data_IF_164570045863
#
_entry.id   IF_164570045863
#
_cell.length_a   1.000
_cell.length_b   1.000
_cell.length_c   1.000
_cell.angle_alpha   90.00
_cell.angle_beta   90.00
_cell.angle_gamma   90.00
#
_symmetry.space_group_name_H-M   'P 1'
#
loop_
_entity.id
_entity.type
_entity.pdbx_description
1 polymer ?
#
# COMPACT_ATOMS: atom_id res chain seq x y z
N UNK A 1 -14.41 -1.29 -7.61
CA UNK A 1 -14.54 -1.09 -5.89
C UNK A 1 -15.78 0.17 -5.86
N UNK A 2 -17.09 0.24 -5.22
CA UNK A 2 -18.24 1.35 -5.55
C UNK A 2 -17.67 2.16 -4.28
N UNK A 3 -16.91 3.41 -4.09
CA UNK A 3 -16.26 4.54 -3.02
C UNK A 3 -16.57 5.36 -3.79
N UNK A 4 -16.70 5.74 -4.60
CA UNK A 4 -17.01 6.95 -4.99
C UNK A 4 -18.72 7.72 -4.79
N UNK A 5 -18.79 8.77 -4.85
CA UNK A 5 -19.91 9.64 -5.00
C UNK A 5 -20.61 9.31 -6.31
N UNK A 6 -22.11 8.95 -6.26
CA UNK A 6 -22.81 9.15 -7.38
C UNK A 6 -23.13 9.90 -8.44
N UNK A 7 -22.52 9.72 -9.35
CA UNK A 7 -22.32 10.30 -10.51
C UNK A 7 -20.87 10.72 -10.96
N UNK A 8 -19.72 10.17 -10.15
CA UNK A 8 -18.69 10.36 -10.68
C UNK A 8 -18.11 9.66 -11.72
N UNK A 9 -17.19 9.55 -12.35
CA UNK A 9 -16.79 9.15 -13.39
C UNK A 9 -15.70 7.90 -12.66
N UNK A 10 -15.43 6.81 -13.56
CA UNK A 10 -14.85 5.24 -12.68
C UNK A 10 -13.04 6.58 -13.02
N UNK A 11 -12.98 5.74 -12.16
CA UNK A 11 -11.07 6.01 -11.46
C UNK A 11 -9.99 4.71 -11.05
N UNK A 12 -9.15 4.50 -12.59
CA UNK A 12 -7.82 3.16 -12.10
C UNK A 12 -6.79 3.81 -11.28
N UNK A 13 -6.98 3.25 -10.22
CA UNK A 13 -5.80 3.65 -8.61
C UNK A 13 -4.62 2.59 -9.01
N UNK A 14 -3.57 2.87 -9.40
CA UNK A 14 -2.29 1.44 -9.44
C UNK A 14 -2.15 1.28 -7.36
N UNK A 15 -2.18 0.68 -6.77
CA UNK A 15 -1.62 0.40 -5.83
C UNK A 15 -0.58 -0.86 -6.21
N UNK A 16 0.96 0.34 -5.86
CA UNK A 16 1.96 -0.61 -5.30
C UNK A 16 2.14 -0.43 -3.68
N UNK A 17 2.49 -1.73 -3.14
CA UNK A 17 3.40 -2.04 -2.03
C UNK A 17 4.37 -2.73 -1.84
N UNK A 18 5.36 -3.25 -0.92
CA UNK A 18 6.29 -3.87 -0.82
C UNK A 18 7.26 -3.86 -2.00
N UNK A 19 7.89 -3.00 -2.29
CA UNK A 19 8.75 -3.33 -3.63
C UNK A 19 9.80 -3.99 -3.12
N UNK A 20 10.42 -3.20 -2.17
CA UNK A 20 11.86 -4.37 -1.74
C UNK A 20 13.09 -4.09 -2.95
N UNK A 21 12.94 -3.22 -2.96
CA UNK A 21 14.22 -3.16 -4.13
C UNK A 21 15.83 -3.16 -4.24
N UNK A 22 16.16 -4.08 -4.62
CA UNK A 22 17.56 -3.88 -4.68
C UNK A 22 17.66 -3.44 -6.01
N UNK A 23 19.18 -3.20 -6.25
CA UNK A 23 19.94 -2.59 -7.82
C UNK A 23 20.12 -3.74 -8.68
N UNK A 24 20.26 -5.12 -8.42
CA UNK A 24 20.76 -6.10 -8.90
C UNK A 24 19.35 -6.62 -9.53
N UNK A 25 18.28 -6.14 -9.37
CA UNK A 25 16.96 -6.86 -9.78
C UNK A 25 16.43 -6.38 -11.20
N UNK A 26 16.93 -6.29 -12.16
CA UNK A 26 16.86 -5.87 -13.21
C UNK A 26 15.44 -6.20 -13.61
N UNK A 27 15.12 -7.74 -13.52
CA UNK A 27 13.54 -8.33 -14.10
C UNK A 27 12.40 -7.49 -13.34
N UNK A 28 12.78 -7.26 -11.88
CA UNK A 28 11.72 -6.59 -11.61
C UNK A 28 11.31 -5.15 -11.57
N UNK A 29 12.93 -4.56 -11.84
CA UNK A 29 12.96 -2.86 -12.63
C UNK A 29 12.06 -3.10 -14.19
N UNK A 30 12.19 -3.69 -15.10
CA UNK A 30 11.71 -3.87 -16.12
C UNK A 30 10.23 -4.36 -16.28
N UNK A 31 9.85 -5.16 -15.27
CA UNK A 31 8.09 -5.79 -14.74
C UNK A 31 7.30 -4.34 -14.49
N UNK A 32 7.88 -3.26 -13.56
CA UNK A 32 7.61 -2.71 -12.76
C UNK A 32 7.32 -1.51 -13.90
N UNK A 33 8.19 -1.01 -14.75
CA UNK A 33 7.62 -0.66 -15.93
C UNK A 33 7.21 -0.12 -17.08
N UNK A 34 6.92 -1.87 -17.27
CA UNK A 34 5.58 -2.28 -17.98
C UNK A 34 4.07 -2.05 -17.30
N UNK A 35 3.94 -1.79 -15.58
CA UNK A 35 2.68 -1.17 -15.27
C UNK A 35 2.49 0.02 -15.56
N UNK A 36 3.00 0.79 -16.47
CA UNK A 36 2.93 2.04 -17.12
C UNK A 36 1.87 2.24 -18.10
N UNK A 37 1.60 0.60 -18.94
CA UNK A 37 1.12 0.48 -19.77
C UNK A 37 -0.40 -0.02 -19.31
N UNK A 38 -1.07 0.52 -17.98
CA UNK A 38 -1.87 -0.39 -17.83
C UNK A 38 -2.63 1.51 -17.24
N UNK A 39 -2.41 2.23 -17.87
CA UNK A 39 -3.06 3.39 -18.04
C UNK A 39 -3.51 3.81 -16.74
N UNK A 40 -3.04 3.93 -15.51
CA UNK A 40 -3.56 4.42 -14.07
C UNK A 40 -4.01 6.19 -14.45
N UNK A 41 -4.79 6.48 -13.90
CA UNK A 41 -5.61 7.52 -13.24
C UNK A 41 -4.19 8.14 -12.01
N UNK A 42 -4.31 7.39 -11.27
CA UNK A 42 -3.82 7.44 -9.79
C UNK A 42 -2.93 6.45 -9.72
N UNK A 43 -0.96 6.96 -9.05
CA UNK A 43 -0.86 5.72 -8.34
C UNK A 43 -1.23 6.17 -6.43
N UNK A 44 -1.03 5.10 -6.16
CA UNK A 44 -0.85 4.78 -4.89
C UNK A 44 0.09 3.98 -3.75
N UNK A 45 1.55 4.61 -3.72
CA UNK A 45 2.03 3.44 -3.05
C UNK A 45 2.46 3.30 -1.56
N UNK A 46 2.32 2.15 -0.79
CA UNK A 46 2.32 2.10 0.25
C UNK A 46 3.14 2.01 1.35
N UNK A 47 4.23 2.22 0.68
CA UNK A 47 5.60 2.17 1.59
C UNK A 47 6.40 0.78 1.04
N UNK A 48 7.99 0.64 2.02
CA UNK A 48 8.47 -0.71 1.88
C UNK A 48 8.98 -0.86 0.52
N UNK A 49 9.60 0.17 -0.02
CA UNK A 49 10.37 0.11 -1.61
C UNK A 49 11.84 -0.20 -1.57
N UNK A 50 12.39 0.02 -0.34
CA UNK A 50 13.71 -0.13 -0.16
C UNK A 50 14.25 -1.50 0.46
N UNK A 51 15.33 -1.86 -0.12
CA UNK A 51 15.84 -3.21 0.67
C UNK A 51 17.43 -3.06 0.43
N UNK A 52 17.97 -2.09 0.15
CA UNK A 52 19.31 -1.72 0.02
C UNK A 52 19.16 -0.12 0.01
N UNK A 53 21.19 0.07 0.38
CA UNK A 53 21.15 1.78 0.64
C UNK A 53 21.50 2.19 -0.31
N UNK A 54 21.68 1.61 -1.64
CA UNK A 54 21.95 1.81 -3.29
C UNK A 54 20.46 1.85 -4.27
N UNK A 55 19.29 1.88 -3.68
CA UNK A 55 18.11 1.31 -4.61
C UNK A 55 17.33 2.58 -4.94
N UNK A 56 17.43 3.74 -4.13
CA UNK A 56 16.87 4.54 -4.66
C UNK A 56 16.97 4.78 -6.46
N UNK A 57 18.27 4.81 -7.18
CA UNK A 57 18.19 5.50 -7.77
C UNK A 57 17.34 4.30 -8.95
N UNK A 58 17.59 2.77 -8.53
CA UNK A 58 16.53 1.48 -9.45
C UNK A 58 15.29 1.61 -8.89
N UNK A 59 14.92 2.22 -7.85
CA UNK A 59 13.15 2.55 -7.75
C UNK A 59 12.61 3.57 -8.54
N UNK A 60 13.55 4.79 -8.54
CA UNK A 60 12.89 6.19 -9.66
C UNK A 60 13.12 5.44 -11.03
N UNK A 61 13.97 4.42 -11.60
CA UNK A 61 14.12 4.11 -12.59
C UNK A 61 13.08 3.01 -13.44
N UNK A 62 12.80 2.23 -12.31
CA UNK A 62 11.44 1.16 -12.30
C UNK A 62 10.20 1.22 -12.20
N UNK A 63 9.90 2.69 -11.63
CA UNK A 63 8.46 3.44 -11.87
C UNK A 63 8.58 4.37 -13.35
N UNK A 64 9.72 4.65 -13.48
CA UNK A 64 9.83 5.46 -14.91
C UNK A 64 8.58 6.13 -14.83
N UNK A 65 7.70 5.91 -16.15
CA UNK A 65 7.09 6.73 -16.27
C UNK A 65 5.53 6.96 -15.95
N UNK A 66 5.21 5.90 -14.33
CA UNK A 66 4.79 6.19 -13.67
C UNK A 66 4.74 7.04 -12.52
N UNK A 67 5.63 7.67 -12.54
CA UNK A 67 6.51 9.17 -11.82
C UNK A 67 5.45 10.14 -12.39
N UNK A 68 5.28 10.12 -13.73
CA UNK A 68 4.40 11.31 -14.23
C UNK A 68 3.08 11.35 -13.97
N UNK A 69 2.65 10.27 -13.90
CA UNK A 69 0.88 9.56 -13.41
C UNK A 69 0.81 10.42 -11.42
N UNK A 70 -0.30 11.25 -11.34
CA UNK A 70 -0.35 11.90 -10.07
C UNK A 70 -0.38 10.50 -9.18
N UNK A 71 0.16 11.06 -7.55
CA UNK A 71 0.39 9.90 -6.83
C UNK A 71 0.26 9.91 -5.59
N UNK A 72 0.35 9.53 -4.57
CA UNK A 72 0.50 9.57 -3.30
C UNK A 72 1.20 8.17 -2.46
N UNK A 73 2.41 8.62 -1.66
CA UNK A 73 2.90 7.78 -1.13
C UNK A 73 2.90 7.76 0.90
N UNK A 74 3.17 6.83 1.67
CA UNK A 74 3.66 6.76 2.48
C UNK A 74 4.89 5.64 2.53
N UNK A 75 5.72 5.61 3.58
CA UNK A 75 7.06 5.12 4.35
C UNK A 75 6.69 3.96 5.13
N UNK A 76 7.20 2.95 4.72
CA UNK A 76 7.30 1.67 5.23
C UNK A 76 8.60 1.27 5.86
N UNK A 77 8.59 0.00 7.43
CA UNK A 77 9.93 -0.14 8.25
C UNK A 77 10.98 -0.38 7.02
N UNK A 78 11.14 -0.72 6.02
CA UNK A 78 11.92 -0.54 4.97
C UNK A 78 12.47 0.08 4.15
N UNK A 79 11.52 1.40 4.42
CA UNK A 79 12.33 2.61 3.54
C UNK A 79 13.66 3.39 4.88
N UNK A 80 12.85 3.20 6.03
CA UNK A 80 13.54 3.71 7.25
C UNK A 80 14.78 2.92 7.43
N UNK A 81 14.89 1.41 7.65
CA UNK A 81 15.87 0.57 7.82
C UNK A 81 15.98 -0.86 7.10
N UNK A 82 17.47 -0.94 6.74
CA UNK A 82 17.90 -2.41 5.84
C UNK A 82 17.19 -3.65 6.81
N UNK A 83 17.08 -4.52 5.92
CA UNK A 83 16.47 -5.61 6.68
C UNK A 83 17.68 -6.47 7.23
N UNK A 84 17.47 -7.20 8.11
CA UNK A 84 18.51 -7.75 8.74
C UNK A 84 18.10 -9.47 9.30
N UNK A 85 19.03 -10.30 9.37
CA UNK A 85 18.82 -11.66 9.77
C UNK A 85 18.03 -11.48 10.75
N UNK A 86 16.37 -11.93 11.12
CA UNK A 86 15.91 -12.27 12.29
C UNK A 86 16.18 -14.06 12.43
N UNK A 87 16.60 -14.49 13.86
CA UNK A 87 16.38 -15.91 14.06
C UNK A 87 14.99 -16.24 14.56
N UNK A 88 14.80 -17.17 13.00
CA UNK A 88 13.05 -17.70 13.13
C UNK A 88 13.33 -17.95 14.54
N UNK A 89 13.59 -18.63 15.22
CA UNK A 89 12.44 -18.98 16.80
C UNK A 89 12.61 -17.79 17.63
N UNK A 90 13.01 -16.67 17.08
CA UNK A 90 12.37 -15.75 17.80
C UNK A 90 11.10 -14.95 17.42
N UNK A 91 10.50 -15.84 16.73
CA UNK A 91 9.17 -15.51 15.77
C UNK A 91 7.96 -16.53 17.45
N UNK A 92 8.56 -17.46 17.85
CA UNK A 92 7.94 -18.35 19.30
C UNK A 92 8.06 -17.77 20.45
N UNK A 93 8.91 -16.71 20.43
CA UNK A 93 9.57 -15.98 21.60
C UNK A 93 8.74 -14.77 21.41
N UNK A 94 8.05 -13.64 22.46
CA UNK A 94 7.33 -12.46 22.38
C UNK A 94 8.39 -11.73 23.11
N UNK A 95 9.62 -11.46 22.46
CA UNK A 95 10.76 -10.70 22.86
C UNK A 95 10.29 -9.42 21.95
N UNK A 96 9.69 -8.44 22.78
CA UNK A 96 9.39 -7.14 22.20
C UNK A 96 11.03 -6.18 21.80
N UNK A 97 12.03 -6.45 21.65
CA UNK A 97 13.25 -5.60 21.37
C UNK A 97 13.29 -5.93 19.40
N UNK A 98 12.79 -4.65 19.12
CA UNK A 98 12.60 -4.42 17.43
C UNK A 98 14.26 -4.14 17.24
N UNK A 99 15.04 -5.17 17.28
CA UNK A 99 16.58 -4.57 16.22
C UNK A 99 16.38 -4.14 14.81
N UNK A 100 16.27 -2.78 14.83
CA UNK A 100 16.47 -2.16 13.48
C UNK A 100 17.49 -2.36 12.64
N UNK A 101 17.67 -2.24 11.74
CA UNK A 101 18.99 -2.21 10.59
C UNK A 101 19.72 -1.31 10.78
N UNK A 102 20.79 -0.85 9.50
CA UNK A 102 21.19 0.68 9.38
C UNK A 102 20.56 1.05 8.52
N UNK A 103 20.30 2.41 8.98
CA UNK A 103 19.26 3.61 8.50
C UNK A 103 19.71 3.38 6.75
N UNK A 104 18.16 3.46 6.26
CA UNK A 104 18.54 3.72 4.41
C UNK A 104 18.19 5.17 4.16
N UNK A 105 18.29 5.59 2.55
CA UNK A 105 18.36 6.82 2.37
C UNK A 105 16.82 7.31 2.27
N UNK A 106 15.86 7.00 2.54
CA UNK A 106 14.14 7.35 2.59
C UNK A 106 13.84 8.89 2.41
N UNK A 107 14.88 9.88 3.19
CA UNK A 107 14.88 11.04 2.66
C UNK A 107 15.05 11.43 1.33
N UNK A 108 16.10 10.75 0.64
CA UNK A 108 16.26 10.96 -0.92
C UNK A 108 15.13 10.38 -1.91
N UNK A 109 14.74 9.06 -1.40
CA UNK A 109 13.19 8.68 -1.87
C UNK A 109 12.50 9.73 -1.93
N UNK A 110 12.22 10.51 -0.86
CA UNK A 110 10.65 11.29 -0.32
C UNK A 110 11.27 12.40 -1.27
N UNK A 111 12.70 12.69 -1.84
CA UNK A 111 12.85 14.11 -2.27
C UNK A 111 12.16 13.48 -3.70
N UNK A 112 12.88 12.47 -4.31
CA UNK A 112 12.63 11.84 -5.54
C UNK A 112 11.23 11.54 -5.97
N UNK A 113 10.40 11.27 -5.05
CA UNK A 113 8.53 11.24 -5.30
C UNK A 113 8.34 13.05 -5.06
N UNK A 114 8.44 13.89 -4.33
CA UNK A 114 8.56 15.04 -4.16
C UNK A 114 8.41 15.98 -5.61
N UNK A 115 9.64 15.69 -6.16
CA UNK A 115 10.11 16.28 -7.25
C UNK A 115 9.33 16.36 -8.52
N UNK A 116 8.64 15.17 -8.43
CA UNK A 116 8.20 14.54 -9.77
C UNK A 116 6.12 14.65 -9.36
N UNK A 117 5.95 15.42 -8.28
CA UNK A 117 4.65 15.96 -7.93
C UNK A 117 4.12 15.08 -7.00
N UNK A 118 5.07 13.61 -6.21
CA UNK A 118 3.72 12.69 -5.35
C UNK A 118 3.50 13.46 -4.39
N UNK A 119 2.34 13.13 -3.84
CA UNK A 119 2.06 13.72 -2.60
C UNK A 119 2.50 13.12 -1.35
N UNK A 120 3.59 13.18 -0.24
CA UNK A 120 3.36 12.58 0.28
C UNK A 120 2.50 13.20 1.49
N UNK A 121 2.00 11.56 1.89
CA UNK A 121 0.97 10.97 2.87
C UNK A 121 1.24 11.07 4.17
N UNK A 122 2.76 11.17 5.22
CA UNK A 122 3.11 10.83 5.83
C UNK A 122 2.92 11.67 7.33
N UNK A 123 1.79 11.51 7.74
CA UNK A 123 1.07 12.69 8.57
C UNK A 123 0.78 14.03 7.64
N UNK A 124 -0.46 13.35 6.91
CA UNK A 124 -0.41 14.44 5.95
C UNK A 124 -1.55 14.26 5.55
N UNK A 125 -2.54 15.81 5.21
CA UNK A 125 -3.87 15.39 4.59
C UNK A 125 -3.49 15.83 3.06
N UNK A 126 -4.02 15.71 1.96
CA UNK A 126 -4.27 16.43 0.86
C UNK A 126 -4.94 16.09 -0.13
N UNK A 127 -5.66 17.44 -0.58
CA UNK A 127 -6.38 16.98 -1.71
C UNK A 127 -6.08 17.37 -3.29
N UNK A 128 -6.46 16.35 -4.16
CA UNK A 128 -5.64 16.23 -5.56
C UNK A 128 -7.51 16.30 -6.69
N UNK A 129 -7.09 16.66 -7.64
CA UNK A 129 -8.25 16.43 -8.69
C UNK A 129 -7.48 15.65 -9.89
N UNK A 130 -8.19 14.50 -10.06
CA UNK A 130 -7.84 13.57 -11.20
C UNK A 130 -8.76 13.23 -12.01
N UNK A 131 -8.78 13.27 -13.23
CA UNK A 131 -9.51 12.89 -14.47
C UNK A 131 -11.20 13.13 -13.88
N UNK A 132 -11.35 14.26 -13.09
CA UNK A 132 -12.27 15.00 -13.04
C UNK A 132 -13.20 14.40 -11.40
N UNK A 133 -12.74 13.70 -11.17
CA UNK A 133 -12.41 13.16 -9.47
C UNK A 133 -11.95 13.87 -8.91
N UNK A 134 -12.44 14.84 -7.57
CA UNK A 134 -11.65 15.48 -6.27
C UNK A 134 -11.80 14.47 -5.14
N UNK A 135 -10.23 13.99 -5.06
CA UNK A 135 -9.87 13.08 -3.86
C UNK A 135 -9.59 13.72 -2.59
N UNK A 136 -10.12 13.63 -1.35
CA UNK A 136 -9.31 13.79 -0.23
C UNK A 136 -8.67 12.97 0.50
N UNK A 137 -7.11 12.72 0.20
CA UNK A 137 -6.50 11.88 0.69
C UNK A 137 -5.66 12.12 2.49
N UNK A 138 -5.81 10.86 3.34
CA UNK A 138 -4.71 11.31 4.21
C UNK A 138 -4.07 10.16 4.76
N UNK A 139 -2.97 10.01 5.19
CA UNK A 139 -2.21 9.02 5.82
C UNK A 139 -1.16 9.24 7.13
N UNK A 140 -0.94 7.97 7.48
CA UNK A 140 0.20 8.25 8.85
C UNK A 140 1.16 7.95 8.70
N UNK A 141 2.45 7.47 9.18
CA UNK A 141 3.86 7.08 9.19
C UNK A 141 3.54 5.27 9.79
N UNK A 142 4.54 4.99 9.18
CA UNK A 142 4.53 3.49 9.70
C UNK A 142 3.69 2.89 11.33
N UNK A 143 2.29 2.03 11.13
CA UNK A 143 1.98 1.43 12.67
C UNK A 143 3.35 0.48 12.82
N UNK A 144 3.90 -0.36 12.06
CA UNK A 144 4.86 -1.48 12.44
C UNK A 144 5.89 -0.88 13.25
N UNK A 145 6.35 0.46 13.12
CA UNK A 145 7.07 1.00 14.01
C UNK A 145 6.83 1.62 15.06
N UNK A 146 5.41 1.84 15.70
CA UNK A 146 4.71 2.62 16.29
C UNK A 146 4.69 4.22 15.86
N UNK A 147 5.00 4.71 14.89
CA UNK A 147 5.11 6.07 14.07
C UNK A 147 4.02 6.45 13.94
N UNK A 148 2.85 6.03 13.70
CA UNK A 148 1.48 6.25 13.54
C UNK A 148 0.98 7.40 14.50
N UNK A 149 1.38 8.26 14.54
CA UNK A 149 0.81 9.58 15.25
C UNK A 149 -0.50 10.30 14.49
N UNK A 150 -2.00 9.57 14.55
CA UNK A 150 -2.93 9.50 13.88
C UNK A 150 -3.39 10.78 13.87
N UNK A 151 -3.23 11.29 15.63
CA UNK A 151 -3.83 12.92 16.10
C UNK A 151 -3.41 13.90 15.03
N UNK A 152 -2.37 14.10 14.13
CA UNK A 152 -1.92 14.91 13.38
C UNK A 152 -2.80 14.98 11.95
N UNK A 153 -3.56 13.90 11.75
CA UNK A 153 -4.30 13.73 10.52
C UNK A 153 -5.74 13.32 11.37
N UNK A 154 -5.99 12.91 12.55
CA UNK A 154 -7.88 12.92 13.03
C UNK A 154 -8.41 14.00 12.28
N UNK A 155 -9.51 13.78 12.82
CA UNK A 155 -11.04 14.41 12.02
C UNK A 155 -11.61 14.19 10.74
N UNK A 156 -12.47 14.72 10.36
CA UNK A 156 -13.61 14.01 9.89
C UNK A 156 -13.10 14.31 8.12
N UNK A 157 -13.21 13.12 7.58
CA UNK A 157 -12.38 13.20 6.23
C UNK A 157 -13.51 14.37 5.26
N UNK A 158 -13.11 15.00 4.11
CA UNK A 158 -13.69 15.66 3.58
C UNK A 158 -15.38 15.55 2.76
N UNK A 159 -16.28 15.83 3.34
CA UNK A 159 -17.73 14.84 2.66
C UNK A 159 -17.83 15.56 0.96
N UNK A 160 -17.26 16.54 0.89
CA UNK A 160 -17.35 17.10 -0.24
C UNK A 160 -16.56 16.38 -1.30
N UNK A 161 -15.43 16.12 -0.98
CA UNK A 161 -14.64 14.85 -1.91
C UNK A 161 -15.61 13.40 -2.51
N UNK A 162 -15.27 13.52 -3.75
CA UNK A 162 -15.42 12.42 -4.99
C UNK A 162 -15.31 10.55 -4.12
N UNK A 163 -14.32 11.04 -3.57
CA UNK A 163 -13.31 10.16 -3.00
C UNK A 163 -12.42 10.91 -1.98
N UNK A 164 -13.12 9.77 -0.48
CA UNK A 164 -11.94 10.25 0.84
C UNK A 164 -11.07 8.68 0.54
N UNK A 165 -9.70 9.06 0.76
CA UNK A 165 -9.16 8.05 0.69
C UNK A 165 -8.16 7.64 1.77
N UNK A 166 -8.17 6.62 2.34
CA UNK A 166 -7.13 6.82 3.67
C UNK A 166 -5.44 5.44 2.99
N UNK A 167 -4.45 6.21 3.45
CA UNK A 167 -3.56 5.48 2.88
C UNK A 167 -2.35 5.04 4.42
N UNK A 168 -2.16 4.25 4.65
CA UNK A 168 -1.09 3.36 5.62
C UNK A 168 0.03 2.16 5.24
N UNK A 169 1.02 1.90 6.08
CA UNK A 169 2.00 0.91 4.98
C UNK A 169 1.34 0.27 5.71
N UNK A 170 1.18 -0.28 7.24
CA UNK A 170 0.58 -1.75 7.86
C UNK A 170 -0.67 -0.99 8.48
N UNK A 171 -1.51 -2.72 8.16
CA UNK A 171 -3.43 -2.49 8.61
C UNK A 171 -3.09 -2.51 9.89
N UNK A 172 -2.50 -2.06 10.66
CA UNK A 172 -3.25 -2.10 12.28
C UNK A 172 -4.45 -1.80 12.23
N UNK A 173 -5.24 -2.67 12.99
CA UNK A 173 -6.31 -2.75 13.58
C UNK A 173 -7.05 -0.74 14.31
N UNK A 174 -6.11 -0.13 15.07
CA UNK A 174 -6.23 0.76 15.73
C UNK A 174 -6.12 2.14 14.53
N UNK A 175 -5.53 1.67 13.63
CA UNK A 175 -5.27 2.84 12.49
C UNK A 175 -6.58 3.00 11.74
N UNK A 176 -7.08 1.58 11.09
CA UNK A 176 -7.60 0.87 10.36
C UNK A 176 -9.29 2.02 10.76
N UNK A 177 -9.43 1.70 12.26
CA UNK A 177 -10.65 1.99 12.77
C UNK A 177 -11.06 3.61 12.97
N UNK A 178 -9.99 4.44 12.85
CA UNK A 178 -9.65 5.65 13.38
C UNK A 178 -10.04 6.22 11.89
N UNK A 179 -9.71 5.63 10.71
CA UNK A 179 -9.82 6.24 9.58
C UNK A 179 -11.25 5.89 9.26
N UNK A 180 -11.76 4.40 9.01
CA UNK A 180 -13.44 4.23 9.00
C UNK A 180 -13.71 5.28 9.87
N UNK A 181 -14.03 5.23 10.99
CA UNK A 181 -14.30 6.39 12.17
C UNK A 181 -14.95 8.06 11.35
N UNK A 182 -13.61 8.40 11.24
CA UNK A 182 -13.41 9.56 10.14
C UNK A 182 -13.72 9.62 8.72
N UNK A 183 -14.37 9.02 8.24
CA UNK A 183 -15.12 8.49 7.56
C UNK A 183 -14.73 8.60 6.34
N UNK A 184 -13.28 7.93 5.79
CA UNK A 184 -12.56 7.17 4.84
C UNK A 184 -13.36 5.75 4.20
N UNK A 185 -13.66 6.23 2.69
CA UNK A 185 -13.95 5.59 2.34
C UNK A 185 -13.30 4.58 1.38
N UNK A 186 -12.59 4.43 1.52
CA UNK A 186 -11.42 3.84 0.73
C UNK A 186 -9.70 3.34 1.52
N UNK A 187 -9.66 2.44 2.30
CA UNK A 187 -8.36 2.60 3.24
C UNK A 187 -7.32 1.71 2.08
N UNK A 188 -6.19 1.66 1.85
CA UNK A 188 -5.20 1.43 1.35
C UNK A 188 -4.05 1.24 2.12
N UNK A 189 -3.76 -0.42 2.19
CA UNK A 189 -2.03 -0.40 3.05
C UNK A 189 -1.81 -1.84 2.57
N UNK A 190 -0.40 -2.01 2.60
CA UNK A 190 0.31 -3.18 2.20
C UNK A 190 1.03 -3.89 3.18
N UNK A 191 2.42 -4.28 3.89
CA UNK A 191 2.93 -4.92 4.55
C UNK A 191 3.20 -6.40 5.02
N UNK A 192 1.78 -6.97 4.64
CA UNK A 192 1.39 -8.23 5.11
C UNK A 192 2.27 -9.33 4.13
N UNK A 193 2.59 -8.54 2.89
CA UNK A 193 2.58 -9.86 1.76
C UNK A 193 1.78 -10.46 1.14
N UNK A 194 0.61 -10.41 1.87
CA UNK A 194 -0.92 -11.48 1.34
C UNK A 194 -0.51 -12.81 2.67
N UNK A 195 0.40 -12.83 3.77
CA UNK A 195 0.66 -13.51 4.36
C UNK A 195 1.87 -13.86 4.04
N UNK A 196 2.31 -14.28 2.83
CA UNK A 196 3.98 -14.76 2.17
C UNK A 196 3.89 -15.69 2.06
N UNK A 197 3.66 -16.77 3.47
CA UNK A 197 3.22 -18.28 3.45
C UNK A 197 1.44 -18.38 3.76
N UNK A 198 1.01 -19.04 2.60
CA UNK A 198 -0.44 -19.41 2.89
C UNK A 198 -0.18 -20.88 2.67
N UNK A 199 -1.63 -21.28 3.69
CA UNK A 199 -1.55 -22.70 2.88
C UNK A 199 -2.57 -23.43 1.80
N UNK A 200 -2.61 -24.01 1.16
CA UNK A 200 -3.57 -24.28 0.36
C UNK A 200 -5.07 -24.56 0.74
N UNK A 201 -6.20 -23.66 0.55
CA UNK A 201 -7.29 -23.68 1.17
C UNK A 201 -7.36 -23.13 2.53
N UNK A 202 -6.75 -22.71 3.22
CA UNK A 202 -6.65 -22.14 4.55
C UNK A 202 -6.07 -20.80 4.58
N UNK A 203 -5.27 -19.96 3.40
CA UNK A 203 -4.96 -18.91 3.68
C UNK A 203 -3.54 -18.67 4.59
N UNK A 204 -3.41 -17.26 4.83
CA UNK A 204 -2.68 -16.63 5.60
C UNK A 204 -1.72 -17.26 6.35
N UNK A 205 -0.84 -17.45 6.63
CA UNK A 205 0.00 -17.99 8.29
C UNK A 205 -0.28 -17.13 9.27
N UNK A 206 0.11 -15.89 8.59
CA UNK A 206 0.59 -14.71 9.39
C UNK A 206 0.60 -13.40 8.88
N UNK A 207 0.18 -12.40 9.00
CA UNK A 207 -0.23 -11.55 8.81
C UNK A 207 0.83 -10.05 9.06
N UNK A 208 1.58 -10.75 10.32
CA UNK A 208 2.82 -9.53 10.79
C UNK A 208 2.21 -8.30 11.13
N UNK A 209 0.83 -8.62 11.98
CA UNK A 209 0.28 -7.19 12.62
C UNK A 209 -0.81 -7.55 13.24
N UNK A 210 -2.15 -7.18 13.95
CA UNK A 210 -2.97 -7.85 14.20
C UNK A 210 -4.32 -7.69 13.59
N UNK A 211 -4.54 -7.51 12.21
CA UNK A 211 -5.32 -7.88 11.21
C UNK A 211 -5.89 -9.30 10.91
N UNK A 212 -7.30 -10.02 10.92
CA UNK A 212 -7.44 -10.92 10.37
C UNK A 212 -6.61 -11.94 9.65
N UNK A 213 -6.17 -12.94 9.52
CA UNK A 213 -5.96 -13.36 8.14
C UNK A 213 -5.86 -13.84 6.97
N UNK A 214 -7.82 -13.87 7.21
CA UNK A 214 -8.23 -13.65 5.78
C UNK A 214 -8.57 -12.41 5.46
N UNK A 215 -7.84 -11.34 5.58
CA UNK A 215 -7.68 -10.00 4.82
C UNK A 215 -6.35 -9.63 4.63
N UNK A 216 -5.61 -10.96 5.04
CA UNK A 216 -4.25 -10.40 4.39
C UNK A 216 -3.88 -10.23 2.96
N UNK A 217 -5.03 -10.17 2.22
CA UNK A 217 -4.70 -9.20 1.00
C UNK A 217 -6.21 -9.29 0.40
N UNK A 218 -6.53 -8.34 -0.92
CA UNK A 218 -6.94 -7.99 -1.42
C UNK A 218 -8.24 -7.46 -1.22
N UNK A 219 -9.39 -6.99 -1.19
CA UNK A 219 -10.52 -6.11 -0.89
C UNK A 219 -11.44 -6.71 -0.08
N UNK A 220 -11.52 -6.07 0.76
CA UNK A 220 -12.78 -6.58 1.78
C UNK A 220 -13.00 -5.12 2.77
N UNK A 221 -14.65 -5.17 3.29
CA UNK A 221 -15.37 -4.63 3.64
C UNK A 221 -14.53 -3.91 5.21
N UNK A 222 -14.52 -2.35 5.67
CA UNK A 222 -13.69 -2.44 7.05
C UNK A 222 -15.11 -1.89 7.58
N UNK A 223 -15.43 -1.67 8.72
CA UNK A 223 -16.50 -1.22 9.30
C UNK A 223 -18.07 -0.92 8.88
N UNK A 224 -18.81 0.04 8.90
CA UNK A 224 -19.86 0.07 8.21
C UNK A 224 -19.83 0.54 6.59
N UNK A 225 -19.01 1.17 6.57
CA UNK A 225 -18.95 2.29 5.28
C UNK A 225 -17.33 2.19 4.81
N UNK A 226 -16.83 1.90 5.17
CA UNK A 226 -15.01 1.56 4.22
C UNK A 226 -14.99 0.80 3.80
N UNK A 227 -14.48 0.66 2.92
CA UNK A 227 -13.64 -0.49 1.79
C UNK A 227 -12.01 -0.27 2.42
N UNK A 228 -11.72 -1.87 2.88
CA UNK A 228 -10.20 -1.62 2.75
C UNK A 228 -9.43 -2.63 1.39
N UNK A 229 -8.53 -2.34 0.96
CA UNK A 229 -7.91 -2.97 -0.05
C UNK A 229 -6.26 -3.10 0.48
N UNK A 230 -5.78 -4.06 0.77
CA UNK A 230 -4.74 -4.93 1.43
C UNK A 230 -3.50 -5.90 0.04
N UNK A 231 -2.47 -4.90 -0.49
CA UNK A 231 -1.60 -5.35 -1.21
C UNK A 231 -1.32 -6.52 -0.87
N UNK A 232 -0.85 -7.79 -2.00
CA UNK A 232 -0.10 -8.78 -1.03
C UNK A 232 1.74 -8.54 -1.54
N UNK A 233 1.95 -7.25 -2.15
CA UNK A 233 2.69 -6.80 -2.13
C UNK A 233 4.33 -7.25 -3.38
N UNK A 234 5.00 -6.61 -3.98
CA UNK A 234 5.91 -7.06 -5.23
C UNK A 234 7.28 -7.49 -4.89
N UNK A 235 7.59 -7.21 -3.95
CA UNK A 235 8.77 -7.86 -3.31
C UNK A 235 8.81 -8.75 -2.28
N UNK A 236 9.60 -9.09 -1.55
CA UNK A 236 9.89 -9.94 -0.27
C UNK A 236 11.24 -9.31 0.95
N UNK A 237 11.32 -9.63 1.68
CA UNK A 237 12.27 -9.34 2.67
C UNK A 237 13.84 -10.30 2.35
N UNK A 238 14.88 -9.68 1.98
CA UNK A 238 16.07 -10.55 1.49
C UNK A 238 16.07 -11.79 2.16
N UNK A 239 15.41 -11.69 3.51
CA UNK A 239 15.84 -12.39 4.62
C UNK A 239 14.93 -13.63 4.73
N UNK A 240 13.63 -13.23 4.15
CA UNK A 240 12.91 -14.26 3.66
C UNK A 240 12.21 -14.15 2.08
N UNK A 241 12.71 -14.68 1.23
CA UNK A 241 12.84 -14.55 -0.51
C UNK A 241 12.17 -15.23 -0.61
N UNK A 242 11.43 -16.40 0.13
CA UNK A 242 10.00 -17.68 -0.01
C UNK A 242 8.99 -16.84 0.16
N UNK A 243 7.55 -16.45 -1.10
CA UNK A 243 6.74 -16.88 -1.14
C UNK A 243 5.57 -18.36 -1.43
N UNK A 244 4.76 -18.85 -0.81
CA UNK A 244 4.48 -19.88 -0.80
C UNK A 244 2.78 -20.00 -0.82
N UNK A 245 2.00 -20.06 -2.19
CA UNK A 245 0.62 -20.21 -2.73
C UNK A 245 0.26 -18.80 -2.47
N UNK A 246 1.07 -17.64 -2.30
CA UNK A 246 0.96 -16.06 -2.56
C UNK A 246 2.01 -15.22 -3.25
N UNK A 247 1.27 -15.04 -4.86
CA UNK A 247 2.26 -14.47 -5.96
C UNK A 247 2.59 -13.05 -5.57
N UNK A 248 3.84 -12.28 -5.89
CA UNK A 248 3.68 -11.40 -5.96
C UNK A 248 2.96 -10.42 -7.01
N UNK A 249 2.50 -9.02 -6.62
CA UNK A 249 0.99 -8.96 -7.04
C UNK A 249 1.43 -6.89 -7.44
N UNK A 250 1.11 -6.39 -8.22
CA UNK A 250 0.34 -5.25 -8.17
C UNK A 250 -0.84 -4.76 -8.73
N UNK A 251 -1.66 -4.30 -7.96
CA UNK A 251 -2.96 -4.06 -8.29
C UNK A 251 -3.71 -2.70 -8.74
N UNK A 252 -4.36 -3.19 -10.01
CA UNK A 252 -5.29 -2.19 -10.40
C UNK A 252 -6.28 -2.31 -10.28
N UNK A 253 -6.69 -0.99 -9.28
CA UNK A 253 -8.69 -1.19 -8.73
C UNK A 253 -8.92 0.09 -9.45
N UNK A 254 -9.96 -0.32 -10.15
CA UNK A 254 -11.18 0.37 -10.84
C UNK A 254 -11.59 1.08 -9.60
N UNK A 255 -12.10 2.02 -9.75
CA UNK A 255 -13.19 2.90 -7.93
C UNK A 255 -14.65 3.10 -9.44
N UNK A 256 -15.37 3.20 -8.34
CA UNK A 256 -16.64 3.25 -9.17
C UNK A 256 -17.63 4.16 -8.10
N UNK A 257 -19.04 4.93 -8.83
CA UNK A 257 -19.71 5.22 -8.15
C UNK A 257 -20.17 4.31 -7.19
N UNK A 258 -21.05 4.72 -5.92
CA UNK A 258 -21.80 3.72 -5.70
C UNK A 258 -23.14 3.55 -5.63
N UNK A 259 -24.14 2.76 -5.33
CA UNK A 259 -25.08 2.83 -6.29
C UNK A 259 -25.93 3.53 -5.04
N UNK A 260 -26.96 4.35 -5.60
CA UNK A 260 -28.03 5.59 -5.13
C UNK A 260 -28.55 4.27 -4.43
N UNK A 261 -28.77 4.56 -2.93
CA UNK A 261 -29.79 3.71 -1.89
C UNK A 261 -29.71 2.08 -2.19
N UNK A 262 -29.00 1.57 -1.20
CA UNK A 262 -29.77 -0.25 -0.65
C UNK A 262 -30.12 -1.00 -1.21
N UNK A 263 -29.05 -1.66 -2.02
CA UNK A 263 -29.26 -3.28 -2.23
C UNK A 263 -28.42 -3.74 -3.93
N UNK A 264 -27.21 -3.64 -4.01
CA UNK A 264 -26.89 -4.79 -4.60
C UNK A 264 -25.43 -4.29 -4.45
N UNK A 265 -24.76 -5.85 -3.62
CA UNK A 265 -23.35 -5.44 -3.64
C UNK A 265 -22.75 -5.95 -5.25
N UNK A 266 -22.11 -4.25 -5.60
CA UNK A 266 -21.08 -4.45 -7.17
C UNK A 266 -20.37 -6.01 -6.56
N UNK A 267 -20.17 -6.45 -7.28
CA UNK A 267 -18.47 -7.50 -7.02
C UNK A 267 -17.17 -6.31 -7.34
N UNK A 268 -16.29 -6.06 -6.34
CA UNK A 268 -15.22 -4.90 -6.83
C UNK A 268 -14.39 -5.93 -7.87
N UNK A 269 -14.28 -5.22 -8.90
CA UNK A 269 -13.39 -5.91 -10.15
C UNK A 269 -11.70 -5.24 -9.75
N UNK A 270 -11.21 -5.91 -8.91
CA UNK A 270 -9.44 -6.10 -9.13
C UNK A 270 -9.13 -6.92 -9.97
N UNK A 271 -8.48 -6.01 -11.10
CA UNK A 271 -7.57 -6.33 -11.82
C UNK A 271 -6.05 -6.58 -11.14
N UNK A 272 -5.90 -7.77 -10.71
CA UNK A 272 -4.39 -8.00 -10.22
C UNK A 272 -3.06 -8.61 -11.15
N UNK A 273 -2.30 -8.82 -11.76
CA UNK A 273 -1.14 -9.10 -12.83
C UNK A 273 -0.54 -9.99 -11.47
N UNK A 274 -0.25 -11.18 -11.07
CA UNK A 274 0.99 -11.50 -10.93
C UNK A 274 2.18 -10.97 -11.43
N UNK A 275 3.28 -10.53 -10.70
CA UNK A 275 4.91 -10.57 -11.04
C UNK A 275 5.29 -11.55 -11.94
N UNK A 276 5.33 -11.83 -13.35
CA UNK A 276 6.07 -13.19 -13.81
C UNK A 276 7.26 -13.29 -12.60
N UNK A 277 7.37 -14.64 -12.08
CA UNK A 277 8.55 -14.90 -11.01
C UNK A 277 10.10 -14.04 -11.13
N UNK A 278 10.04 -13.04 -10.00
CA UNK A 278 11.39 -12.31 -10.35
C UNK A 278 11.92 -12.72 -9.09
N UNK A 279 12.50 -13.83 -9.49
CA UNK A 279 13.67 -14.24 -8.33
C UNK A 279 15.16 -13.63 -8.55
#
# INVERSE_FOLDING_TARGET
>A
MPVLTPGSTPLRVLHLSDIHMRPSQRRKQAWLRELANWEPDLVVNTGDNLSHPKAVPAVVQALGDLLSVPGFVVFGSYDYFAPRLKNPAKYLTDSDQRVHGKALPWQDLRAAFNERGWGDLTHNRRELEVAGVTIAAAGVDDPHLDRDRYETVAGPANPAANLTLAVTHAPYTRVLDRFAADGYRLILAGHTHGGQLCLPFSGAVVTNCDLDRSRAKGASQWGAKSALHVSAGIGTSPFAPFRFCCRPEASLLTLVAAPNGGGDRARSVVHSAPAALVH
#
